data_IF_503879113406
#
_entry.id   IF_503879113406
#
_cell.length_a   1.000
_cell.length_b   1.000
_cell.length_c   1.000
_cell.angle_alpha   90.00
_cell.angle_beta   90.00
_cell.angle_gamma   90.00
#
_symmetry.space_group_name_H-M   'P 1'
#
loop_
_entity.id
_entity.type
_entity.pdbx_description
1 polymer ?
#
# COMPACT_ATOMS: atom_id res chain seq x y z
N UNK A 1 -26.16 -40.02 21.04
CA UNK A 1 -25.82 -38.41 20.64
C UNK A 1 -24.97 -38.69 19.69
N UNK A 2 -24.82 -38.98 17.97
CA UNK A 2 -23.69 -38.87 17.48
C UNK A 2 -23.39 -37.69 16.99
N UNK A 3 -22.59 -36.69 17.45
CA UNK A 3 -22.28 -35.40 16.61
C UNK A 3 -21.35 -35.50 15.61
N UNK A 4 -22.18 -35.48 14.45
CA UNK A 4 -21.93 -35.30 12.82
C UNK A 4 -21.29 -33.71 12.74
N UNK A 5 -19.91 -34.13 12.83
CA UNK A 5 -18.67 -32.92 12.72
C UNK A 5 -18.91 -32.61 10.96
N UNK A 6 -19.75 -32.19 10.49
CA UNK A 6 -19.23 -31.86 9.32
C UNK A 6 -17.96 -30.65 8.98
N UNK A 7 -17.09 -32.20 8.23
CA UNK A 7 -15.57 -31.35 7.15
C UNK A 7 -16.59 -30.19 6.23
N UNK A 8 -15.71 -29.27 6.42
CA UNK A 8 -16.24 -28.42 5.42
C UNK A 8 -15.39 -28.44 3.80
N UNK A 9 -16.47 -28.12 3.03
CA UNK A 9 -15.74 -28.13 1.76
C UNK A 9 -14.42 -27.97 1.56
N UNK A 10 -13.39 -29.31 1.12
CA UNK A 10 -12.31 -29.10 0.42
C UNK A 10 -12.04 -27.96 -0.92
N UNK A 11 -11.86 -26.75 -0.49
CA UNK A 11 -11.90 -25.68 -1.62
C UNK A 11 -10.38 -26.48 -2.31
N UNK A 12 -10.70 -26.64 -3.42
CA UNK A 12 -9.31 -27.00 -4.25
C UNK A 12 -8.62 -25.98 -4.69
N UNK A 13 -7.24 -26.05 -5.25
CA UNK A 13 -5.93 -25.57 -5.46
C UNK A 13 -5.97 -24.01 -6.32
N UNK A 14 -7.33 -23.66 -7.02
CA UNK A 14 -7.51 -23.17 -7.99
C UNK A 14 -8.55 -21.94 -7.98
N UNK A 15 -9.07 -21.60 -6.96
CA UNK A 15 -9.83 -20.36 -6.59
C UNK A 15 -8.91 -19.12 -6.73
N UNK A 16 -8.75 -18.71 -7.34
CA UNK A 16 -7.46 -17.45 -7.12
C UNK A 16 -9.07 -16.34 -7.01
N UNK A 17 -9.59 -16.39 -5.93
CA UNK A 17 -10.60 -15.49 -5.57
C UNK A 17 -10.02 -14.17 -5.89
N UNK A 18 -10.73 -12.77 -7.13
CA UNK A 18 -9.99 -11.91 -7.55
C UNK A 18 -9.73 -10.90 -6.27
N UNK A 19 -8.47 -11.38 -6.49
CA UNK A 19 -7.63 -10.84 -4.42
C UNK A 19 -8.01 -9.56 -4.08
N UNK A 20 -8.99 -10.01 -2.72
CA UNK A 20 -9.21 -8.96 -2.48
C UNK A 20 -8.00 -8.00 -1.94
N UNK A 21 -7.95 -6.47 -2.52
CA UNK A 21 -6.85 -5.75 -2.13
C UNK A 21 -6.67 -5.20 -1.00
N UNK A 22 -5.29 -6.12 -0.59
CA UNK A 22 -4.95 -6.17 0.75
C UNK A 22 -4.63 -4.99 1.43
N UNK A 23 -4.30 -3.56 0.45
CA UNK A 23 -4.61 -2.19 0.70
C UNK A 23 -5.51 -1.53 -0.17
N UNK A 24 -6.69 -1.45 0.05
CA UNK A 24 -7.69 -0.86 -0.70
C UNK A 24 -7.33 0.67 -0.73
N UNK A 25 -7.99 1.41 -2.06
CA UNK A 25 -7.71 2.75 -2.51
C UNK A 25 -9.08 3.26 -1.47
N UNK A 26 -9.08 4.89 -1.11
CA UNK A 26 -7.96 5.38 -1.42
C UNK A 26 -6.61 5.51 -0.52
N UNK A 27 -5.20 5.91 -1.15
CA UNK A 27 -3.99 6.48 -0.55
C UNK A 27 -3.79 7.68 -0.52
N UNK A 28 -3.34 8.19 0.38
CA UNK A 28 -2.98 9.55 0.80
C UNK A 28 -1.76 9.85 1.01
N UNK A 29 -1.07 10.75 1.10
CA UNK A 29 0.15 11.48 1.73
C UNK A 29 0.15 12.39 2.82
N UNK A 30 0.99 12.25 3.70
CA UNK A 30 1.04 13.19 5.38
C UNK A 30 2.28 13.52 5.59
N UNK A 31 2.64 14.98 5.52
CA UNK A 31 4.19 15.40 5.87
C UNK A 31 4.04 15.85 7.21
N UNK A 32 5.34 14.97 7.89
CA UNK A 32 5.16 14.58 9.09
C UNK A 32 6.37 16.09 9.59
N UNK A 33 6.40 16.21 11.21
CA UNK A 33 7.40 17.51 11.75
C UNK A 33 8.17 17.11 11.56
N UNK A 34 8.83 15.54 11.95
CA UNK A 34 10.26 14.95 11.96
C UNK A 34 10.75 15.03 10.04
N UNK A 35 10.35 15.89 9.32
CA UNK A 35 10.75 16.02 7.62
C UNK A 35 10.32 14.74 6.94
N UNK A 36 9.59 13.62 6.90
CA UNK A 36 9.06 13.04 6.43
C UNK A 36 8.22 13.02 5.68
N UNK A 37 7.66 12.08 4.48
CA UNK A 37 6.35 11.99 4.65
C UNK A 37 6.21 10.45 4.67
N UNK A 38 4.40 9.99 4.82
CA UNK A 38 4.14 9.00 5.33
C UNK A 38 3.31 8.78 4.21
N UNK A 39 3.04 7.56 3.10
CA UNK A 39 2.15 7.26 2.16
C UNK A 39 0.99 6.37 3.36
N UNK A 40 -0.16 6.67 3.69
CA UNK A 40 -1.38 6.08 4.56
C UNK A 40 -2.30 5.74 2.96
N UNK A 41 -2.68 4.05 3.60
CA UNK A 41 -3.48 3.64 3.32
C UNK A 41 -5.09 4.16 3.91
N UNK A 42 -6.39 3.55 3.36
CA UNK A 42 -7.77 3.56 3.51
C UNK A 42 -8.11 3.96 4.97
N UNK A 43 -7.14 2.97 5.74
CA UNK A 43 -7.94 2.65 7.03
C UNK A 43 -6.68 3.31 7.62
N UNK A 44 -5.63 4.22 7.64
CA UNK A 44 -4.94 4.51 8.36
C UNK A 44 -3.19 4.47 8.51
N UNK A 45 -3.72 2.65 7.99
CA UNK A 45 -2.16 2.04 8.16
C UNK A 45 -1.15 2.77 7.18
N UNK A 46 0.08 3.26 7.76
CA UNK A 46 1.53 3.23 7.05
C UNK A 46 1.64 2.67 6.15
N UNK A 47 1.83 2.70 4.69
CA UNK A 47 2.44 1.36 3.64
C UNK A 47 3.63 1.79 3.51
N UNK A 48 4.42 3.04 3.71
CA UNK A 48 5.60 3.71 3.31
C UNK A 48 5.72 4.79 4.40
N UNK A 49 7.39 4.88 4.31
CA UNK A 49 8.08 6.02 4.81
C UNK A 49 8.74 6.93 3.70
N UNK A 50 8.88 7.90 3.31
CA UNK A 50 9.52 8.39 2.05
C UNK A 50 10.19 9.85 3.16
N UNK A 51 11.40 9.48 3.23
CA UNK A 51 12.30 10.11 4.46
C UNK A 51 12.97 11.63 3.49
N UNK A 52 13.03 12.37 3.36
CA UNK A 52 13.83 13.69 3.24
C UNK A 52 15.50 14.15 3.49
N UNK A 53 16.08 14.10 3.10
CA UNK A 53 17.72 13.92 3.26
C UNK A 53 17.72 15.10 4.65
N UNK A 54 18.75 14.36 5.46
CA UNK A 54 18.82 15.24 6.57
C UNK A 54 20.38 15.31 6.72
N UNK A 55 20.90 16.62 6.67
CA UNK A 55 22.14 17.19 6.64
C UNK A 55 22.98 16.48 7.95
N UNK A 56 24.31 16.09 7.40
CA UNK A 56 25.04 15.49 8.44
C UNK A 56 24.85 14.22 9.24
N UNK A 57 23.65 13.54 8.26
CA UNK A 57 22.90 11.90 8.82
C UNK A 57 23.11 11.40 6.90
N UNK A 58 22.15 11.78 6.06
CA UNK A 58 22.32 11.45 4.62
C UNK A 58 22.58 12.60 3.54
N UNK A 59 23.88 13.08 3.03
CA UNK A 59 23.93 13.83 3.06
C UNK A 59 23.61 13.53 1.20
N UNK A 60 23.46 12.34 0.90
CA UNK A 60 23.05 11.89 -0.95
C UNK A 60 21.57 11.51 -0.34
N UNK A 61 20.76 11.77 0.41
CA UNK A 61 19.37 11.79 0.55
C UNK A 61 18.44 12.92 -0.33
N UNK A 62 17.04 12.27 -0.49
CA UNK A 62 16.10 12.81 -1.34
C UNK A 62 16.05 14.24 -1.06
N UNK A 63 15.98 15.30 -1.59
CA UNK A 63 15.02 16.56 -1.57
C UNK A 63 13.75 16.52 -1.01
N UNK A 64 13.03 17.79 -0.57
CA UNK A 64 12.53 17.80 -0.19
C UNK A 64 10.78 17.45 -1.51
N UNK A 65 11.55 18.31 -2.46
CA UNK A 65 10.63 18.13 -3.38
C UNK A 65 10.87 16.20 -4.22
N UNK A 66 11.94 15.80 -4.54
CA UNK A 66 11.63 14.46 -4.51
C UNK A 66 11.12 13.66 -3.63
N UNK A 67 11.18 13.69 -2.38
CA UNK A 67 10.49 12.81 -1.22
C UNK A 67 9.04 13.01 -1.27
N UNK A 68 8.44 14.43 -2.00
CA UNK A 68 6.90 14.40 -1.89
C UNK A 68 6.89 14.12 -3.38
N UNK A 69 7.61 13.93 -4.42
CA UNK A 69 6.57 13.19 -6.02
C UNK A 69 7.17 11.67 -5.82
N UNK A 70 7.65 11.23 -5.00
CA UNK A 70 7.72 9.74 -4.82
C UNK A 70 6.91 9.70 -3.90
N UNK A 71 6.37 10.15 -2.67
CA UNK A 71 5.32 9.94 -1.81
C UNK A 71 3.84 10.19 -2.96
N UNK A 72 3.69 10.70 -3.82
CA UNK A 72 2.50 10.83 -4.41
C UNK A 72 2.09 10.31 -5.23
N UNK A 73 3.24 9.49 -6.09
CA UNK A 73 3.15 8.44 -7.35
C UNK A 73 2.77 7.05 -6.44
N UNK A 74 3.70 6.78 -5.34
CA UNK A 74 3.16 5.97 -4.37
C UNK A 74 1.72 5.79 -3.89
N UNK A 75 0.79 6.70 -3.80
CA UNK A 75 -0.06 7.10 -3.29
C UNK A 75 -1.30 6.81 -4.49
N UNK A 76 -0.29 6.93 -5.87
CA UNK A 76 -1.21 6.88 -7.00
C UNK A 76 -1.37 5.75 -7.31
N UNK A 77 -0.55 4.36 -6.95
CA UNK A 77 -0.57 3.08 -7.69
C UNK A 77 -1.75 2.40 -7.70
N UNK A 78 -2.63 2.57 -6.71
CA UNK A 78 -4.53 2.22 -6.89
C UNK A 78 -4.71 2.40 -7.68
N UNK A 79 -5.10 3.39 -8.51
CA UNK A 79 -5.59 4.17 -9.64
C UNK A 79 -4.48 3.47 -11.03
N UNK A 80 -3.33 3.49 -11.00
CA UNK A 80 -2.69 3.07 -11.87
C UNK A 80 -2.84 1.74 -12.12
N UNK A 81 -3.02 0.73 -11.09
CA UNK A 81 -3.15 -0.86 -11.36
C UNK A 81 -4.17 -0.82 -11.37
N UNK A 82 -5.59 -0.15 -11.23
CA UNK A 82 -6.61 -0.48 -11.99
C UNK A 82 -7.02 -0.54 -13.26
N UNK A 83 -6.39 0.73 -14.25
CA UNK A 83 -6.30 0.33 -15.43
C UNK A 83 -5.85 -0.60 -16.30
N UNK A 84 -4.66 -1.32 -15.70
CA UNK A 84 -4.50 -2.51 -16.13
C UNK A 84 -5.48 -3.79 -16.72
N UNK A 85 -5.98 -3.62 -15.76
CA UNK A 85 -7.13 -4.61 -15.60
C UNK A 85 -8.35 -4.91 -16.14
N UNK A 86 -8.62 -3.75 -16.90
CA UNK A 86 -9.73 -3.42 -17.91
C UNK A 86 -9.42 -3.31 -18.85
N UNK A 87 -8.43 -3.44 -19.71
CA UNK A 87 -7.67 -3.35 -20.80
C UNK A 87 -7.31 -5.16 -21.43
N UNK A 88 -7.54 -5.43 -20.89
CA UNK A 88 -7.23 -7.43 -21.07
C UNK A 88 -8.34 -7.90 -21.43
#
# INVERSE_FOLDING_TARGET
MSLSHRLPPAHGPDEFMPSQRLFPPPWSIERTSDGHFRVLGASGLTLAFVYVRNEGIDDDGLTDGEASRIALGIARLPQLLQNDDEDI
#
